data_IF_318615082281
#
_entry.id   IF_318615082281
#
_cell.length_a   1.000
_cell.length_b   1.000
_cell.length_c   1.000
_cell.angle_alpha   90.00
_cell.angle_beta   90.00
_cell.angle_gamma   90.00
#
_symmetry.space_group_name_H-M   'P 1'
#
loop_
_entity.id
_entity.type
_entity.pdbx_description
1 polymer ?
#
# COMPACT_ATOMS: atom_id res chain seq x y z
N UNK A 1 13.98 6.15 8.84
CA UNK A 1 13.99 6.66 7.80
C UNK A 1 14.39 8.24 6.78
N UNK A 2 15.07 8.35 5.82
CA UNK A 2 15.75 9.68 5.60
C UNK A 2 15.19 10.36 5.73
N UNK A 3 13.73 10.80 4.72
CA UNK A 3 12.80 11.79 4.17
C UNK A 3 11.99 12.03 5.50
N UNK A 4 11.81 10.89 7.05
CA UNK A 4 11.05 11.86 7.81
C UNK A 4 11.21 12.91 8.55
N UNK A 5 12.11 13.57 8.17
CA UNK A 5 12.75 14.91 9.24
C UNK A 5 12.26 15.80 7.65
N UNK A 6 12.16 15.79 6.72
CA UNK A 6 11.93 16.43 5.81
C UNK A 6 10.69 16.71 5.45
N UNK A 7 9.93 15.60 5.56
CA UNK A 7 8.04 15.61 5.72
C UNK A 7 7.84 16.43 7.08
N UNK A 8 8.46 16.23 7.71
CA UNK A 8 8.05 16.85 8.88
C UNK A 8 8.35 18.08 8.95
N UNK A 9 9.47 18.90 8.19
CA UNK A 9 9.82 20.35 8.07
C UNK A 9 8.85 20.76 6.96
N UNK A 10 8.36 19.76 6.51
CA UNK A 10 7.07 20.46 5.17
C UNK A 10 5.74 20.77 5.85
N UNK A 11 5.43 19.61 7.27
CA UNK A 11 4.53 19.54 7.67
C UNK A 11 4.26 21.10 8.37
N UNK A 12 5.73 21.92 9.08
CA UNK A 12 5.68 23.28 9.31
C UNK A 12 5.53 24.24 8.63
N UNK A 13 5.68 24.05 7.33
CA UNK A 13 5.47 25.35 6.87
C UNK A 13 4.05 25.67 6.81
N UNK A 14 4.01 27.17 6.79
CA UNK A 14 2.43 27.32 6.79
C UNK A 14 1.52 27.26 5.36
N UNK A 15 2.26 27.47 4.30
CA UNK A 15 1.42 27.12 3.65
C UNK A 15 1.11 25.62 3.24
N UNK A 16 1.70 24.89 3.39
CA UNK A 16 1.30 23.11 3.95
C UNK A 16 -0.41 22.98 4.35
N UNK A 17 -0.21 23.76 5.49
CA UNK A 17 -1.53 24.34 5.93
C UNK A 17 -2.79 25.11 5.35
N UNK A 18 -2.51 25.87 4.60
CA UNK A 18 -3.03 27.20 3.49
C UNK A 18 -3.49 25.59 2.41
N UNK A 19 -2.74 25.28 1.85
CA UNK A 19 -2.90 23.94 0.96
C UNK A 19 -3.53 23.17 1.34
N UNK A 20 -3.38 22.52 2.10
CA UNK A 20 -4.44 21.54 2.83
C UNK A 20 -5.94 21.91 3.14
N UNK A 21 -6.12 23.35 3.98
CA UNK A 21 -7.63 24.12 3.69
C UNK A 21 -8.56 24.14 2.71
N UNK A 22 -7.25 24.41 1.62
CA UNK A 22 -8.40 24.25 0.07
C UNK A 22 -8.54 23.02 -0.73
N UNK A 23 -7.87 21.60 0.22
CA UNK A 23 -8.37 20.27 -0.38
C UNK A 23 -9.95 19.80 0.36
N UNK A 24 -10.05 20.61 1.95
CA UNK A 24 -11.31 20.47 2.06
C UNK A 24 -12.53 20.99 1.69
N UNK A 25 -12.06 22.06 0.40
CA UNK A 25 -13.16 22.52 -0.58
C UNK A 25 -14.14 21.66 -1.12
N UNK A 26 -15.37 21.91 -1.72
CA UNK A 26 -16.36 20.87 -2.28
C UNK A 26 -15.77 21.15 -3.71
N UNK A 27 -14.65 21.88 -4.34
CA UNK A 27 -13.98 21.15 -5.73
C UNK A 27 -13.19 20.93 -5.41
N UNK A 28 -12.72 19.54 -6.01
CA UNK A 28 -11.17 18.66 -5.27
C UNK A 28 -10.22 19.81 -6.00
N UNK A 29 -9.21 20.00 -4.82
CA UNK A 29 -8.20 20.82 -5.39
C UNK A 29 -7.06 19.86 -5.93
N UNK A 30 -7.07 20.69 -6.57
CA UNK A 30 -5.62 20.07 -8.23
C UNK A 30 -4.08 20.92 -7.54
N UNK A 31 -3.33 20.04 -7.30
CA UNK A 31 -2.07 20.27 -7.37
C UNK A 31 -0.95 19.66 -8.74
N UNK A 32 -0.36 20.72 -9.41
CA UNK A 32 0.38 20.74 -10.42
C UNK A 32 1.78 21.26 -10.49
N UNK A 33 2.29 20.86 -11.96
CA UNK A 33 3.79 21.35 -11.62
C UNK A 33 4.51 20.48 -10.97
N UNK A 34 4.24 19.14 -10.58
CA UNK A 34 5.67 18.90 -9.75
C UNK A 34 5.97 17.41 -10.20
N UNK A 35 7.20 17.11 -9.97
CA UNK A 35 7.98 16.14 -10.02
C UNK A 35 7.29 14.66 -8.60
N UNK A 36 7.19 13.42 -9.49
CA UNK A 36 6.86 12.38 -8.55
C UNK A 36 7.14 12.52 -7.13
N UNK A 37 8.66 12.80 -6.95
CA UNK A 37 9.37 13.30 -5.59
C UNK A 37 8.89 14.07 -4.89
N UNK A 38 8.35 15.48 -5.41
CA UNK A 38 7.52 16.47 -4.81
C UNK A 38 6.26 16.49 -4.64
N UNK A 39 5.69 15.53 -5.54
CA UNK A 39 4.17 14.66 -5.24
C UNK A 39 4.42 13.81 -3.84
N UNK A 40 5.11 13.08 -3.54
CA UNK A 40 5.62 12.29 -2.53
C UNK A 40 5.52 13.10 -1.20
N UNK A 41 5.79 13.76 -1.45
CA UNK A 41 6.47 14.41 -0.55
C UNK A 41 5.61 15.16 0.08
N UNK A 42 4.93 15.69 -0.54
CA UNK A 42 3.42 16.79 -0.48
C UNK A 42 2.23 16.10 0.19
N UNK A 43 2.13 14.96 -0.40
CA UNK A 43 1.06 14.45 0.12
C UNK A 43 1.12 13.22 1.05
N UNK A 44 2.21 12.96 1.78
CA UNK A 44 3.05 12.63 2.93
C UNK A 44 2.34 13.77 3.83
N UNK A 45 3.50 15.32 3.81
CA UNK A 45 3.47 16.26 4.92
C UNK A 45 1.87 16.47 5.15
N UNK A 46 1.08 16.26 4.28
CA UNK A 46 -0.30 16.89 4.15
C UNK A 46 -0.92 15.69 5.24
N UNK A 47 -1.25 14.58 4.21
CA UNK A 47 -1.54 13.48 5.48
C UNK A 47 -1.02 13.52 6.73
N UNK A 48 0.20 13.62 7.10
CA UNK A 48 0.28 13.67 8.93
C UNK A 48 -0.24 15.10 9.66
N UNK A 49 -0.21 16.28 8.44
CA UNK A 49 -0.65 17.22 9.40
C UNK A 49 -1.84 16.98 10.00
N UNK A 50 -3.03 15.94 9.10
CA UNK A 50 -4.45 15.40 9.78
C UNK A 50 -4.27 14.37 10.67
N UNK A 51 -3.17 13.74 10.53
CA UNK A 51 -3.05 12.63 11.25
C UNK A 51 -3.50 11.06 11.04
N UNK A 52 -3.91 11.25 9.58
CA UNK A 52 -4.95 10.62 8.37
C UNK A 52 -4.08 9.41 7.95
N UNK A 53 -4.72 8.43 7.71
CA UNK A 53 -4.05 7.34 6.50
C UNK A 53 -4.21 7.69 5.26
N UNK A 54 -3.32 7.75 3.89
CA UNK A 54 -3.29 7.92 3.05
C UNK A 54 -3.43 6.84 2.12
N UNK A 55 -4.53 7.13 0.97
CA UNK A 55 -4.39 6.50 -0.20
C UNK A 55 -4.14 6.98 -1.78
N UNK A 56 -3.28 6.71 -2.47
CA UNK A 56 -2.92 7.14 -3.36
C UNK A 56 -3.20 6.17 -4.99
N UNK A 57 -3.79 7.10 -5.53
CA UNK A 57 -4.70 6.10 -6.61
C UNK A 57 -3.70 6.58 -7.67
N UNK A 58 -3.51 5.57 -8.57
CA UNK A 58 -2.14 6.15 -9.99
C UNK A 58 -2.70 5.30 -10.88
N UNK A 59 -2.53 5.38 -12.05
CA UNK A 59 -2.62 4.99 -13.80
C UNK A 59 -2.49 3.12 -13.88
N UNK A 60 -0.99 3.03 -13.25
CA UNK A 60 -0.38 2.00 -13.47
C UNK A 60 0.07 1.48 -12.66
N UNK A 61 0.64 0.06 -12.45
CA UNK A 61 0.84 -1.18 -11.69
C UNK A 61 2.31 -0.79 -11.38
N UNK A 62 3.25 0.10 -12.59
CA UNK A 62 4.65 0.51 -12.55
C UNK A 62 4.56 1.96 -11.77
N UNK A 63 3.69 2.88 -11.99
CA UNK A 63 3.32 4.11 -11.25
C UNK A 63 3.40 3.90 -9.61
N UNK A 64 2.63 2.88 -8.99
CA UNK A 64 2.28 2.28 -7.88
C UNK A 64 3.35 1.65 -7.53
N UNK A 65 4.54 0.57 -7.74
CA UNK A 65 5.40 0.64 -7.69
C UNK A 65 6.72 1.60 -7.19
N UNK A 66 6.70 2.57 -8.02
CA UNK A 66 7.32 3.74 -7.81
C UNK A 66 7.08 4.48 -6.64
N UNK A 67 5.70 4.80 -6.23
CA UNK A 67 5.33 5.87 -5.63
C UNK A 67 5.48 4.60 -4.43
N UNK A 68 5.06 3.43 -4.12
CA UNK A 68 5.30 2.63 -2.91
C UNK A 68 7.14 2.99 -2.28
N UNK A 69 7.64 2.88 -3.31
CA UNK A 69 9.17 2.62 -3.19
C UNK A 69 9.88 4.43 -2.28
N UNK A 70 9.11 5.71 -2.95
CA UNK A 70 9.01 6.66 -2.38
C UNK A 70 8.28 6.68 -1.20
N UNK A 71 7.21 6.28 -0.69
CA UNK A 71 6.75 6.48 0.65
C UNK A 71 7.55 5.54 1.65
N UNK A 72 7.87 4.70 1.36
CA UNK A 72 8.68 3.66 1.90
C UNK A 72 9.87 4.60 3.02
N UNK A 73 10.38 5.49 2.00
CA UNK A 73 11.37 6.72 2.60
C UNK A 73 10.98 7.41 3.32
N UNK A 74 9.84 7.83 3.54
CA UNK A 74 8.85 9.20 4.03
C UNK A 74 8.27 8.65 5.35
N UNK A 75 8.87 7.26 6.01
CA UNK A 75 8.72 7.46 7.53
C UNK A 75 7.25 6.66 7.75
N UNK A 76 6.10 6.46 6.62
CA UNK A 76 5.22 5.56 6.93
C UNK A 76 5.71 4.38 8.00
N UNK A 77 4.86 4.12 9.23
CA UNK A 77 4.92 2.69 9.37
C UNK A 77 4.53 1.75 8.52
N UNK A 78 3.67 1.50 7.70
CA UNK A 78 3.08 0.36 6.92
C UNK A 78 2.96 1.35 5.46
N UNK A 79 3.28 1.15 4.56
CA UNK A 79 3.33 1.07 3.37
C UNK A 79 2.78 -0.20 1.82
N UNK A 80 1.94 0.15 1.32
CA UNK A 80 1.27 -1.39 0.81
C UNK A 80 0.83 -0.80 -0.32
N UNK A 81 1.22 -1.60 -1.27
CA UNK A 81 0.67 -1.64 -2.79
C UNK A 81 -0.68 -2.71 -2.97
N UNK A 82 -1.55 -2.31 -3.16
CA UNK A 82 -2.56 -3.49 -3.20
C UNK A 82 -2.71 -3.68 -4.58
N UNK A 83 -2.73 -4.65 -4.77
CA UNK A 83 -1.95 -5.70 -6.10
C UNK A 83 -3.90 -5.86 -6.77
N UNK A 84 -3.89 -5.79 -8.06
CA UNK A 84 -5.19 -6.20 -8.82
C UNK A 84 -4.41 -6.66 -9.98
N UNK A 85 -5.92 -7.56 -10.91
CA UNK A 85 -5.45 -7.89 -11.80
C UNK A 85 -5.92 -7.21 -12.75
N UNK A 86 -4.84 -7.40 -14.44
CA UNK A 86 -5.55 -7.03 -15.81
C UNK A 86 -6.42 -7.27 -16.35
N UNK A 87 -6.66 -8.46 -16.16
CA UNK A 87 -8.25 -9.30 -16.29
C UNK A 87 -9.17 -8.87 -15.93
N UNK A 88 -10.42 -9.96 -16.66
CA UNK A 88 -11.88 -9.15 -16.13
C UNK A 88 -11.51 -9.88 -14.95
N UNK A 89 -12.43 -9.53 -14.05
CA UNK A 89 -13.25 -10.72 -12.96
C UNK A 89 -14.28 -11.91 -13.96
N UNK A 90 -14.34 -11.86 -14.95
CA UNK A 90 -15.31 -12.74 -15.52
C UNK A 90 -14.59 -14.02 -16.15
N UNK A 91 -12.93 -13.97 -16.45
CA UNK A 91 -12.08 -15.13 -17.13
C UNK A 91 -11.97 -16.23 -16.42
N UNK A 92 -12.27 -17.10 -16.60
CA UNK A 92 -12.22 -18.40 -17.04
C UNK A 92 -10.99 -19.01 -15.49
N UNK A 93 -10.14 -18.13 -15.53
CA UNK A 93 -9.26 -18.62 -14.57
C UNK A 93 -9.00 -17.44 -13.25
N UNK A 94 -9.10 -17.98 -12.08
CA UNK A 94 -9.20 -17.37 -10.67
C UNK A 94 -8.04 -16.28 -10.63
N UNK A 95 -7.66 -14.84 -10.24
CA UNK A 95 -6.77 -14.16 -10.26
C UNK A 95 -5.61 -15.39 -10.14
N UNK A 96 -4.09 -14.89 -10.02
CA UNK A 96 -3.17 -16.06 -9.19
C UNK A 96 -3.94 -15.63 -7.89
N UNK A 97 -3.17 -16.87 -7.38
CA UNK A 97 -2.95 -16.67 -5.39
C UNK A 97 -2.70 -15.87 -4.66
N UNK A 98 -1.62 -15.39 -5.75
CA UNK A 98 -0.54 -14.24 -5.10
C UNK A 98 -0.98 -12.70 -5.16
N UNK A 99 -2.06 -12.37 -6.11
CA UNK A 99 -2.90 -11.53 -6.46
C UNK A 99 -4.13 -11.55 -4.77
N UNK A 100 -4.55 -12.58 -4.79
CA UNK A 100 -5.60 -12.59 -3.86
C UNK A 100 -4.90 -12.07 -2.52
N UNK A 101 -3.86 -12.80 -1.94
CA UNK A 101 -3.05 -13.37 -0.75
C UNK A 101 -2.34 -12.21 -0.59
N UNK A 102 -2.17 -11.30 -1.62
CA UNK A 102 -1.54 -9.73 -1.23
C UNK A 102 -2.77 -9.14 -0.88
N UNK A 103 -3.85 -8.75 -1.17
CA UNK A 103 -5.27 -8.36 -1.28
C UNK A 103 -5.91 -8.16 0.02
N UNK A 104 -5.77 -10.16 0.22
CA UNK A 104 -6.23 -10.10 1.64
C UNK A 104 -5.22 -10.00 2.79
N UNK A 105 -3.67 -9.82 2.57
CA UNK A 105 -3.04 -9.32 3.44
C UNK A 105 -3.52 -7.56 3.79
N UNK A 106 -3.64 -6.58 2.70
CA UNK A 106 -4.05 -5.18 2.85
C UNK A 106 -5.32 -5.30 3.88
N UNK A 107 -6.37 -6.05 3.44
CA UNK A 107 -7.79 -5.64 3.67
C UNK A 107 -7.90 -6.40 5.04
N UNK A 108 -7.10 -7.78 5.42
CA UNK A 108 -7.20 -8.15 6.80
C UNK A 108 -6.40 -7.02 7.72
N UNK A 109 -5.58 -6.27 7.44
CA UNK A 109 -4.68 -5.44 8.10
C UNK A 109 -5.63 -3.76 8.46
N UNK A 110 -6.15 -3.94 7.44
CA UNK A 110 -7.43 -2.55 7.79
C UNK A 110 -8.17 -2.63 8.63
N UNK A 111 -9.33 -4.15 8.60
CA UNK A 111 -10.28 -4.90 9.20
C UNK A 111 -9.71 -5.23 10.69
N UNK A 112 -8.44 -5.60 11.37
CA UNK A 112 -7.85 -6.26 12.24
C UNK A 112 -7.88 -4.62 13.35
N UNK A 113 -7.41 -3.33 12.90
CA UNK A 113 -7.18 -2.06 13.49
C UNK A 113 -8.84 -1.83 14.19
N UNK A 114 -9.82 -2.43 13.79
CA UNK A 114 -10.90 -1.23 14.47
C UNK A 114 -11.18 -0.26 13.61
N UNK A 115 -10.66 -0.28 12.01
CA UNK A 115 -11.21 1.16 10.76
C UNK A 115 -10.72 2.24 11.29
N UNK A 116 -10.53 2.74 12.60
CA UNK A 116 -10.11 4.68 13.05
C UNK A 116 -8.76 4.26 13.52
N UNK A 117 -8.01 3.43 13.49
CA UNK A 117 -6.52 3.14 13.98
C UNK A 117 -5.37 2.80 13.40
N UNK A 118 -5.77 2.55 12.03
CA UNK A 118 -4.98 2.41 10.90
C UNK A 118 -4.02 3.26 10.18
N UNK A 119 -3.13 3.58 10.15
CA UNK A 119 -2.05 4.93 10.32
C UNK A 119 -0.71 4.42 8.86
N UNK A 120 -0.89 3.58 8.39
CA UNK A 120 -0.24 3.23 7.04
C UNK A 120 -1.29 3.69 5.54
N UNK A 121 -0.14 3.83 4.57
CA UNK A 121 -0.70 4.05 3.04
C UNK A 121 -0.76 2.96 1.95
N UNK A 122 -1.53 3.00 1.50
CA UNK A 122 -1.87 2.18 0.39
C UNK A 122 -1.82 2.76 -1.21
N UNK A 123 -1.13 2.28 -2.26
CA UNK A 123 -0.97 2.81 -3.43
C UNK A 123 -1.72 1.60 -4.25
N UNK A 124 -2.50 2.23 -5.31
CA UNK A 124 -3.34 1.24 -5.56
C UNK A 124 -3.68 1.63 -7.13
N UNK A 125 -3.82 1.21 -8.52
CA UNK A 125 -4.38 1.46 -9.26
C UNK A 125 -6.23 1.93 -9.19
N UNK A 126 -7.03 2.78 -10.08
CA UNK A 126 -7.86 2.99 -10.03
C UNK A 126 -8.93 1.54 -10.41
N UNK A 127 -8.87 0.68 -11.53
CA UNK A 127 -8.90 -0.31 -11.54
C UNK A 127 -9.16 -1.29 -10.58
N UNK A 128 -8.50 -1.07 -9.75
CA UNK A 128 -8.09 -2.52 -8.73
C UNK A 128 -9.44 -2.20 -7.66
N UNK A 129 -10.14 -0.43 -7.56
CA UNK A 129 -11.25 -0.16 -6.72
C UNK A 129 -12.56 -0.65 -7.13
N UNK A 130 -12.78 -1.58 -8.62
CA UNK A 130 -14.05 -1.58 -9.02
C UNK A 130 -14.22 -3.07 -8.91
N UNK A 131 -13.69 -4.20 -8.40
CA UNK A 131 -13.98 -5.38 -8.64
C UNK A 131 -14.40 -5.95 -7.43
N UNK A 132 -16.01 -6.64 -6.94
CA UNK A 132 -16.10 -7.08 -5.88
C UNK A 132 -15.55 -7.35 -4.62
N UNK A 133 -16.16 -7.51 -3.92
CA UNK A 133 -14.81 -7.63 -2.21
C UNK A 133 -15.95 -8.21 -1.18
N UNK A 134 -15.90 -8.61 -0.72
CA UNK A 134 -16.46 -9.36 0.83
C UNK A 134 -16.96 -7.89 1.53
N UNK A 135 -18.24 -7.62 2.08
CA UNK A 135 -18.13 -6.58 3.04
C UNK A 135 -16.98 -6.70 4.30
N UNK A 136 -16.64 -5.37 4.96
CA UNK A 136 -15.52 -5.66 5.70
C UNK A 136 -15.73 -6.37 7.06
N UNK A 137 -17.25 -6.19 7.49
CA UNK A 137 -17.41 -7.04 8.19
C UNK A 137 -17.55 -8.45 8.30
N UNK A 138 -17.68 -8.98 7.25
CA UNK A 138 -17.79 -10.45 7.07
C UNK A 138 -16.48 -10.88 6.99
N UNK A 139 -15.14 -10.18 6.19
CA UNK A 139 -13.85 -10.49 6.27
C UNK A 139 -13.18 -10.71 7.94
N UNK A 140 -13.41 -9.52 8.53
CA UNK A 140 -13.18 -9.46 9.91
C UNK A 140 -13.74 -10.45 10.50
N UNK A 141 -14.83 -10.83 10.77
CA UNK A 141 -15.48 -12.53 11.21
C UNK A 141 -15.02 -13.94 11.23
N UNK A 142 -14.16 -13.50 9.77
CA UNK A 142 -13.74 -14.76 9.53
C UNK A 142 -11.74 -14.79 9.69
N UNK A 143 -11.36 -13.37 9.52
CA UNK A 143 -9.90 -13.29 10.37
C UNK A 143 -9.98 -13.54 11.67
N UNK A 144 -9.31 -14.46 12.28
CA UNK A 144 -8.36 -15.12 13.17
C UNK A 144 -7.37 -14.61 13.47
N UNK A 145 -7.11 -13.92 14.84
CA UNK A 145 -5.69 -13.40 15.41
C UNK A 145 -5.28 -14.03 17.10
N UNK A 146 -4.81 -15.20 16.94
CA UNK A 146 -4.07 -15.50 17.58
C UNK A 146 -2.92 -15.24 18.15
N UNK A 147 -2.86 -14.88 19.46
CA UNK A 147 -2.06 -14.20 20.48
C UNK A 147 -1.14 -15.44 21.42
N UNK A 148 -0.17 -15.21 22.29
CA UNK A 148 0.20 -16.04 23.21
C UNK A 148 -0.05 -15.35 24.27
N UNK A 149 -0.32 -16.46 25.20
CA UNK A 149 -1.51 -17.02 26.05
C UNK A 149 -2.85 -17.25 25.62
N UNK A 150 -3.07 -16.66 24.46
CA UNK A 150 -4.98 -17.73 24.18
C UNK A 150 -5.01 -18.97 24.21
N UNK A 151 -6.44 -19.05 24.65
CA UNK A 151 -6.44 -20.28 25.08
C UNK A 151 -7.62 -21.08 23.88
N UNK A 152 -7.44 -22.17 23.47
CA UNK A 152 -8.33 -22.66 21.82
C UNK A 152 -8.09 -23.98 21.83
N UNK A 153 -8.96 -24.70 21.36
CA UNK A 153 -9.36 -25.77 20.91
C UNK A 153 -8.55 -26.57 19.75
N UNK A 154 -7.77 -27.54 20.03
CA UNK A 154 -6.90 -27.60 18.57
C UNK A 154 -7.79 -28.42 17.88
N UNK A 155 -9.54 -28.96 18.15
CA UNK A 155 -9.40 -29.60 16.79
C UNK A 155 -10.72 -28.59 16.62
N UNK A 156 -11.41 -27.29 17.49
CA UNK A 156 -11.63 -26.29 16.85
C UNK A 156 -10.90 -25.25 15.97
N UNK A 157 -9.60 -25.20 16.25
CA UNK A 157 -8.58 -24.58 15.44
C UNK A 157 -8.47 -25.19 14.04
N UNK A 158 -8.36 -26.66 14.34
CA UNK A 158 -8.32 -27.30 13.17
C UNK A 158 -9.62 -27.40 12.00
N UNK A 159 -10.84 -27.37 12.58
CA UNK A 159 -12.27 -27.05 12.00
C UNK A 159 -12.05 -25.26 11.21
N UNK A 160 -11.63 -24.69 11.82
CA UNK A 160 -11.44 -23.49 11.34
C UNK A 160 -10.69 -22.95 10.22
N UNK A 161 -9.16 -24.19 10.33
CA UNK A 161 -8.41 -23.57 9.35
C UNK A 161 -8.87 -24.49 7.84
N UNK A 162 -9.70 -25.50 8.41
CA UNK A 162 -10.31 -26.07 7.46
C UNK A 162 -11.07 -25.41 6.90
N UNK A 163 -12.47 -24.69 7.21
CA UNK A 163 -13.15 -23.47 6.99
C UNK A 163 -12.45 -22.70 6.10
N UNK A 164 -11.04 -22.31 6.90
CA UNK A 164 -10.68 -21.02 5.47
C UNK A 164 -10.61 -21.24 4.60
N UNK A 165 -10.09 -22.65 4.16
CA UNK A 165 -9.15 -23.19 3.00
C UNK A 165 -7.86 -23.99 3.11
N UNK A 166 -7.38 -23.93 4.55
CA UNK A 166 -5.95 -24.31 4.54
C UNK A 166 -6.11 -25.97 4.53
N UNK A 167 -5.07 -26.37 3.63
CA UNK A 167 -4.75 -27.40 3.41
C UNK A 167 -3.86 -28.48 4.64
N UNK A 168 -4.22 -29.37 4.82
CA UNK A 168 -3.58 -30.14 5.99
C UNK A 168 -2.57 -31.13 5.42
N UNK A 169 -0.90 -30.83 5.51
CA UNK A 169 -0.05 -31.42 5.35
C UNK A 169 0.50 -31.82 6.27
N UNK A 170 1.24 -32.93 5.31
CA UNK A 170 2.61 -33.39 6.61
C UNK A 170 3.89 -32.67 7.31
N UNK A 171 3.91 -31.82 6.33
CA UNK A 171 5.13 -30.38 6.21
C UNK A 171 4.57 -29.75 5.52
N UNK A 172 5.14 -28.49 6.11
CA UNK A 172 4.72 -27.11 5.66
C UNK A 172 5.91 -26.72 4.46
N UNK A 173 5.54 -26.07 3.30
CA UNK A 173 6.48 -25.96 2.47
C UNK A 173 5.96 -24.65 1.38
N UNK A 174 4.72 -24.14 1.48
CA UNK A 174 3.62 -23.53 0.75
C UNK A 174 2.40 -22.41 1.33
N UNK A 175 2.40 -21.49 1.48
CA UNK A 175 1.12 -20.75 2.09
C UNK A 175 -0.05 -21.67 1.86
N UNK A 176 -1.02 -21.14 3.07
CA UNK A 176 -2.32 -21.82 2.68
C UNK A 176 -2.11 -22.94 3.31
N UNK A 177 -0.88 -23.93 3.67
CA UNK A 177 -0.99 -24.99 4.30
C UNK A 177 -1.37 -25.12 5.73
N UNK A 178 -1.15 -26.28 6.49
CA UNK A 178 -0.88 -25.93 7.79
C UNK A 178 -0.64 -27.66 8.49
N UNK A 179 0.05 -27.90 9.28
CA UNK A 179 0.34 -29.70 9.84
C UNK A 179 0.36 -29.44 11.05
N UNK A 180 0.19 -30.72 11.57
CA UNK A 180 -0.07 -31.20 13.73
C UNK A 180 0.76 -32.15 13.60
N UNK A 181 1.28 -32.06 14.62
CA UNK A 181 1.85 -33.10 15.43
C UNK A 181 1.94 -33.27 17.31
N UNK A 182 0.89 -33.55 17.31
CA UNK A 182 0.89 -33.55 19.34
C UNK A 182 0.71 -32.28 19.30
N UNK A 183 1.00 -31.70 20.31
CA UNK A 183 0.15 -30.29 20.97
C UNK A 183 1.40 -29.06 20.26
N UNK A 184 1.88 -29.06 18.94
CA UNK A 184 2.30 -28.35 17.83
C UNK A 184 1.47 -28.21 16.81
N UNK A 185 1.63 -27.12 16.62
CA UNK A 185 0.44 -26.72 14.76
C UNK A 185 1.89 -25.74 14.16
N UNK A 186 1.89 -26.17 13.05
CA UNK A 186 2.61 -25.62 11.95
C UNK A 186 1.68 -25.12 10.88
N UNK A 187 1.43 -23.90 10.62
CA UNK A 187 0.67 -22.92 10.12
C UNK A 187 1.90 -21.90 9.07
N UNK A 188 1.15 -21.89 7.52
CA UNK A 188 1.94 -21.07 6.77
C UNK A 188 0.34 -20.13 5.98
N UNK A 189 0.26 -18.79 7.08
CA UNK A 189 -1.02 -18.23 6.50
C UNK A 189 -0.82 -17.29 5.70
N UNK A 190 -1.89 -17.39 4.68
CA UNK A 190 -1.10 -16.46 3.13
C UNK A 190 -1.37 -14.84 3.26
N UNK A 191 -1.66 -14.62 4.31
CA UNK A 191 -0.90 -13.09 4.89
C UNK A 191 0.36 -12.90 5.26
N UNK A 192 0.69 -14.41 5.83
CA UNK A 192 2.51 -13.93 6.23
C UNK A 192 3.67 -14.41 5.37
N UNK A 193 4.61 -13.46 5.56
CA UNK A 193 5.96 -13.71 5.00
C UNK A 193 6.77 -15.22 5.12
N UNK A 194 6.70 -15.93 6.66
CA UNK A 194 7.05 -17.03 7.12
C UNK A 194 6.27 -17.33 7.51
N UNK A 195 6.66 -19.20 7.74
CA UNK A 195 5.42 -20.16 8.69
C UNK A 195 5.68 -19.48 9.76
N UNK A 196 4.25 -20.40 10.42
CA UNK A 196 4.48 -19.68 12.07
C UNK A 196 4.16 -21.37 12.82
N UNK A 197 5.01 -21.58 13.62
CA UNK A 197 5.02 -22.66 14.58
C UNK A 197 4.50 -22.47 16.07
N UNK A 198 2.97 -23.08 16.10
CA UNK A 198 2.94 -22.78 17.50
C UNK A 198 2.41 -23.94 18.52
N UNK A 199 3.30 -23.80 19.37
CA UNK A 199 3.20 -25.06 20.76
C UNK A 199 2.08 -24.53 21.66
N UNK A 200 1.64 -25.38 21.76
CA UNK A 200 0.44 -25.51 22.62
C UNK A 200 0.74 -26.11 24.17
N UNK A 201 0.20 -26.18 25.20
CA UNK A 201 0.43 -26.90 26.25
C UNK A 201 -0.93 -26.65 26.98
N UNK A 202 -1.95 -28.13 26.54
CA UNK A 202 -3.41 -28.22 26.66
C UNK A 202 -3.76 -27.49 25.43
N UNK A 203 -4.85 -26.99 26.11
CA UNK A 203 -5.51 -25.33 24.82
C UNK A 203 -4.58 -24.12 24.77
N UNK A 204 -3.53 -23.96 26.26
CA UNK A 204 -3.00 -22.52 26.02
C UNK A 204 -1.81 -22.69 25.41
N UNK A 205 -2.04 -21.55 23.82
CA UNK A 205 -1.06 -21.30 22.96
C UNK A 205 0.21 -21.00 23.68
N UNK A 206 1.24 -21.42 24.28
CA UNK A 206 2.60 -20.74 25.45
C UNK A 206 3.55 -20.35 24.31
N UNK A 207 4.17 -20.26 22.64
CA UNK A 207 4.89 -20.27 22.04
C UNK A 207 4.32 -19.93 20.75
N UNK A 208 4.62 -19.00 19.89
CA UNK A 208 4.53 -18.73 18.56
C UNK A 208 6.36 -18.40 18.51
N UNK A 209 6.55 -18.83 16.92
CA UNK A 209 7.81 -18.84 16.39
C UNK A 209 7.71 -18.68 14.73
N UNK A 210 8.42 -17.84 14.08
CA UNK A 210 8.29 -18.03 12.84
C UNK A 210 9.67 -18.79 12.34
N UNK A 211 9.62 -19.62 11.50
CA UNK A 211 10.47 -20.96 11.14
C UNK A 211 10.45 -20.76 9.52
N UNK A 212 12.25 -21.25 9.00
CA UNK A 212 12.26 -21.29 7.96
C UNK A 212 11.75 -22.41 6.97
N UNK A 213 10.82 -22.48 6.22
CA UNK A 213 9.53 -23.41 5.56
C UNK A 213 11.24 -24.40 4.59
N UNK A 214 11.97 -24.06 4.25
CA UNK A 214 13.01 -24.85 3.40
C UNK A 214 14.22 -25.59 4.33
N UNK A 215 14.33 -25.62 5.84
CA UNK A 215 15.24 -25.95 6.85
C UNK A 215 14.45 -26.80 7.89
N UNK A 216 12.67 -25.86 8.03
CA UNK A 216 12.26 -26.50 9.41
C UNK A 216 12.78 -25.94 10.73
N UNK A 217 13.65 -25.25 10.66
CA UNK A 217 14.52 -24.41 11.36
C UNK A 217 13.64 -23.50 12.55
N UNK A 218 13.11 -23.28 14.02
CA UNK A 218 12.76 -22.07 14.04
C UNK A 218 13.79 -20.39 13.95
N UNK A 219 13.10 -19.83 13.82
CA UNK A 219 13.84 -18.64 13.78
C UNK A 219 12.93 -17.31 15.20
N UNK A 220 12.43 -16.28 14.59
CA UNK A 220 12.73 -15.32 16.04
C UNK A 220 10.85 -15.54 16.82
N UNK A 221 10.78 -15.27 17.46
CA UNK A 221 9.46 -15.12 18.36
C UNK A 221 8.99 -14.10 18.23
N UNK A 222 7.33 -14.48 17.86
CA UNK A 222 6.33 -13.17 17.59
C UNK A 222 5.25 -13.40 18.25
N UNK A 223 4.70 -12.39 19.00
CA UNK A 223 3.64 -12.16 20.04
C UNK A 223 2.31 -12.43 19.54
N UNK A 224 2.08 -12.68 18.32
CA UNK A 224 0.66 -13.03 17.35
C UNK A 224 1.17 -13.36 15.95
N UNK A 225 0.08 -14.42 15.52
CA UNK A 225 -0.46 -14.33 14.36
C UNK A 225 -2.02 -14.04 14.12
N UNK A 226 -2.06 -14.01 12.46
CA UNK A 226 -3.15 -13.27 11.62
C UNK A 226 -3.23 -14.39 11.11
N UNK A 227 -4.31 -14.97 10.79
CA UNK A 227 -4.86 -16.13 9.96
C UNK A 227 -5.99 -15.12 9.30
N UNK A 228 -6.01 -15.19 7.92
CA UNK A 228 -7.28 -15.22 7.13
C UNK A 228 -7.74 -16.13 6.17
N UNK A 229 -8.97 -16.30 5.57
CA UNK A 229 -9.13 -17.28 4.42
C UNK A 229 -8.04 -16.95 3.69
N UNK A 230 -7.81 -18.50 2.77
CA UNK A 230 -6.71 -18.39 1.89
C UNK A 230 -7.53 -18.36 0.00
N UNK A 231 -8.26 -17.54 0.06
CA UNK A 231 -8.82 -16.99 -1.27
C UNK A 231 -10.81 -16.02 -0.49
N UNK A 232 -11.27 -15.78 -1.62
CA UNK A 232 -12.65 -15.30 -1.32
C UNK A 232 -13.72 -16.31 -1.26
N UNK A 233 -13.00 -17.61 -1.88
CA UNK A 233 -13.99 -18.74 -2.33
C UNK A 233 -14.64 -19.41 -0.66
N UNK A 234 -14.36 -19.44 0.03
CA UNK A 234 -14.54 -19.94 1.35
C UNK A 234 -15.87 -19.13 1.77
N UNK A 235 -15.22 -17.66 1.68
CA UNK A 235 -16.32 -16.98 2.15
C UNK A 235 -17.71 -16.55 1.59
N UNK A 236 -17.74 -16.81 0.48
CA UNK A 236 -18.59 -16.51 -0.67
C UNK A 236 -19.24 -17.99 -0.33
N UNK A 237 -18.73 -19.27 -0.30
CA UNK A 237 -19.54 -20.53 -0.05
C UNK A 237 -20.18 -20.72 1.44
N UNK A 238 -19.66 -19.85 2.59
CA UNK A 238 -20.24 -19.43 4.22
C UNK A 238 -21.67 -18.99 3.52
N UNK A 239 -21.48 -17.80 2.62
CA UNK A 239 -22.26 -16.85 2.72
C UNK A 239 -23.72 -17.02 2.03
N UNK A 240 -23.49 -17.86 0.71
CA UNK A 240 -24.85 -19.17 0.33
C UNK A 240 -25.49 -19.45 0.81
N UNK A 241 -24.61 -20.68 1.19
CA UNK A 241 -25.42 -21.28 2.60
C UNK A 241 -26.30 -20.51 3.47
N UNK A 242 -25.68 -19.87 3.83
CA UNK A 242 -26.44 -18.84 4.83
C UNK A 242 -27.57 -18.26 4.07
N UNK A 243 -27.62 -17.80 3.01
CA UNK A 243 -28.63 -16.74 2.40
C UNK A 243 -29.43 -16.86 1.20
N UNK A 244 -28.95 -18.53 0.64
CA UNK A 244 -29.61 -18.66 -0.77
C UNK A 244 -29.56 -20.50 -0.20
N UNK A 245 -29.65 -21.44 0.55
CA UNK A 245 -29.80 -22.32 0.94
C UNK A 245 -30.80 -23.17 -0.23
N UNK A 246 -31.56 -22.87 -0.73
CA UNK A 246 -32.80 -23.25 -1.61
C UNK A 246 -32.76 -23.32 -2.99
N UNK A 247 -31.37 -22.54 -2.97
CA UNK A 247 -31.00 -21.95 -4.39
C UNK A 247 -29.76 -22.46 -4.97
N UNK A 248 -28.87 -23.42 -3.84
CA UNK A 248 -27.44 -24.05 -4.23
C UNK A 248 -28.04 -25.08 -4.89
N UNK A 249 -28.62 -25.83 -5.17
CA UNK A 249 -29.00 -27.11 -6.55
C UNK A 249 -28.67 -26.46 -7.60
N UNK A 250 -29.37 -25.49 -8.11
CA UNK A 250 -29.77 -24.53 -9.01
C UNK A 250 -28.50 -23.18 -9.69
N UNK A 251 -27.20 -23.73 -8.49
CA UNK A 251 -26.54 -22.93 -8.85
C UNK A 251 -25.24 -23.46 -9.00
N UNK A 252 -25.12 -24.69 -8.39
CA UNK A 252 -23.57 -25.82 -8.31
C UNK A 252 -24.33 -26.83 -9.05
N UNK A 253 -23.03 -27.25 -9.90
CA UNK A 253 -23.24 -29.05 -10.32
C UNK A 253 -23.33 -30.11 -9.33
N UNK A 254 -23.49 -31.57 -9.31
CA UNK A 254 -23.47 -32.06 -8.36
C UNK A 254 -22.04 -32.51 -7.70
N UNK A 255 -21.16 -32.19 -8.14
CA UNK A 255 -19.40 -32.23 -7.63
C UNK A 255 -19.49 -30.95 -6.67
N UNK A 256 -19.60 -30.15 -6.92
CA UNK A 256 -19.71 -28.54 -6.38
C UNK A 256 -20.43 -28.73 -4.83
N UNK A 257 -21.69 -28.92 -4.68
CA UNK A 257 -22.71 -29.18 -3.98
C UNK A 257 -22.11 -30.76 -2.96
N UNK A 258 -21.52 -31.35 -3.49
CA UNK A 258 -21.23 -32.77 -2.24
C UNK A 258 -20.00 -32.39 -1.75
N UNK A 259 -18.74 -31.30 -2.65
CA UNK A 259 -17.73 -30.95 -1.77
C UNK A 259 -18.46 -29.64 -0.73
N UNK A 260 -19.18 -28.85 -1.04
CA UNK A 260 -19.95 -27.94 0.04
C UNK A 260 -20.22 -28.33 1.27
N UNK A 261 -20.89 -29.55 1.02
CA UNK A 261 -21.75 -30.52 2.01
C UNK A 261 -20.55 -31.24 3.00
N UNK A 262 -19.58 -31.52 1.87
CA UNK A 262 -18.37 -32.10 2.45
C UNK A 262 -17.78 -30.69 3.80
N UNK A 263 -17.51 -29.63 3.41
CA UNK A 263 -17.31 -28.38 4.05
C UNK A 263 -16.23 -28.30 3.66
N UNK A 264 -15.58 -28.55 1.83
CA UNK A 264 -15.30 -27.66 1.13
C UNK A 264 -15.70 -27.05 0.58
N UNK A 265 -14.47 -25.57 -0.14
CA UNK A 265 -14.90 -24.92 -0.59
C UNK A 265 -14.47 -25.36 -2.63
N UNK A 266 -15.71 -25.59 -3.24
CA UNK A 266 -15.91 -25.86 -4.67
C UNK A 266 -14.69 -24.58 -5.67
N UNK A 267 -14.16 -25.15 -6.43
CA UNK A 267 -13.55 -24.23 -7.67
C UNK A 267 -14.47 -23.41 -7.78
N UNK A 268 -13.66 -22.00 -8.22
CA UNK A 268 -15.11 -21.20 -8.69
C UNK A 268 -16.37 -20.79 -8.04
N UNK A 269 -15.94 -20.56 -6.45
CA UNK A 269 -17.04 -19.88 -5.93
C UNK A 269 -17.04 -18.14 -5.63
N UNK A 270 -15.78 -17.76 -6.02
CA UNK A 270 -15.67 -16.28 -6.21
C UNK A 270 -16.58 -15.74 -7.27
N UNK A 271 -16.93 -16.35 -8.41
CA UNK A 271 -17.71 -16.26 -9.73
C UNK A 271 -19.24 -15.99 -8.92
N UNK A 272 -19.65 -16.44 -7.80
CA UNK A 272 -20.39 -16.27 -7.11
C UNK A 272 -20.66 -15.15 -6.13
N UNK A 273 -19.90 -14.39 -5.82
CA UNK A 273 -20.05 -13.29 -5.46
C UNK A 273 -21.04 -12.20 -5.11
N UNK A 274 -21.39 -11.77 -6.10
CA UNK A 274 -22.60 -11.22 -6.61
C UNK A 274 -23.91 -11.56 -6.00
N UNK A 275 -24.13 -12.75 -6.23
CA UNK A 275 -25.12 -13.59 -5.09
C UNK A 275 -24.99 -13.46 -3.94
N UNK A 276 -23.63 -14.05 -3.32
CA UNK A 276 -23.37 -14.03 -1.70
C UNK A 276 -24.08 -12.98 -0.95
N UNK A 277 -23.73 -11.50 -1.55
CA UNK A 277 -24.18 -10.10 -0.96
C UNK A 277 -24.86 -9.57 -1.66
N UNK A 278 -26.21 -8.43 -1.78
CA UNK A 278 -26.67 -7.62 -2.42
C UNK A 278 -25.75 -6.37 -2.86
N UNK A 279 -25.37 -6.25 -1.55
CA UNK A 279 -24.19 -5.19 -1.69
C UNK A 279 -23.25 -5.45 -1.52
N UNK A 280 -22.21 -5.73 -2.14
CA UNK A 280 -20.56 -5.87 -2.03
C UNK A 280 -19.61 -4.89 -2.57
N UNK A 281 -18.62 -5.07 -1.43
CA UNK A 281 -18.12 -3.79 -0.93
C UNK A 281 -16.92 -4.14 -2.53
N UNK A 282 -15.90 -2.96 -2.15
CA UNK A 282 -14.49 -2.49 -2.71
C UNK A 282 -13.51 -1.73 -1.79
N UNK A 283 -12.45 -1.74 -1.96
CA UNK A 283 -10.87 -1.65 -1.05
C UNK A 283 -11.57 0.07 -0.28
N UNK A 284 -12.78 0.87 -1.39
CA UNK A 284 -12.57 2.21 -0.87
C UNK A 284 -13.90 2.19 0.86
N UNK A 285 -14.40 0.56 0.58
CA UNK A 285 -15.20 0.50 1.75
C UNK A 285 -14.83 -0.08 3.30
N UNK A 286 -12.96 -0.75 3.17
CA UNK A 286 -12.09 -0.64 3.80
C UNK A 286 -11.58 -0.07 5.06
N UNK A 287 -11.48 1.28 4.06
CA UNK A 287 -10.70 2.19 4.55
C UNK A 287 -11.59 3.04 5.76
N UNK A 288 -10.47 3.73 6.40
CA UNK A 288 -10.72 4.57 7.84
C UNK A 288 -11.30 5.76 7.29
N UNK A 289 -12.68 6.11 7.67
CA UNK A 289 -13.71 7.62 7.07
C UNK A 289 -12.79 8.50 6.51
N UNK A 290 -11.66 8.70 7.53
CA UNK A 290 -10.75 10.21 7.94
C UNK A 290 -9.23 10.35 7.01
N UNK A 291 -8.79 8.89 5.86
CA UNK A 291 -8.23 8.44 4.74
C UNK A 291 -7.85 9.87 3.44
N UNK A 292 -6.92 10.34 3.12
CA UNK A 292 -6.43 11.58 2.88
C UNK A 292 -6.82 10.73 1.59
N UNK A 293 -7.50 10.88 0.73
CA UNK A 293 -7.29 10.43 -1.06
C UNK A 293 -6.12 11.44 -2.00
N UNK A 294 -5.31 10.81 -2.81
CA UNK A 294 -4.56 11.43 -3.61
C UNK A 294 -5.05 10.96 -4.98
N UNK A 295 -5.24 11.46 -5.83
CA UNK A 295 -5.35 10.69 -7.22
C UNK A 295 -4.39 11.65 -8.00
N UNK A 296 -3.17 10.93 -8.42
CA UNK A 296 -2.33 10.97 -9.51
C UNK A 296 -2.38 10.54 -10.92
N UNK A 297 -2.32 12.20 -11.42
CA UNK A 297 -2.83 11.63 -12.90
C UNK A 297 -3.92 11.73 -13.32
N UNK A 298 -5.17 12.21 -12.91
CA UNK A 298 -6.76 11.55 -12.59
C UNK A 298 -6.99 11.39 -13.60
N UNK A 299 -6.77 12.15 -14.82
CA UNK A 299 -7.47 12.08 -16.39
C UNK A 299 -7.01 10.36 -16.89
N UNK A 300 -5.46 10.30 -16.36
CA UNK A 300 -5.21 8.79 -16.94
C UNK A 300 -5.16 7.77 -16.42
N UNK A 301 -5.47 7.99 -14.74
CA UNK A 301 -5.65 6.97 -14.00
C UNK A 301 -7.68 6.41 -14.11
N UNK A 302 -8.62 7.47 -14.46
CA UNK A 302 -9.84 7.53 -14.85
C UNK A 302 -10.26 6.74 -16.54
N UNK A 303 -9.05 6.99 -17.11
CA UNK A 303 -8.84 6.47 -18.56
C UNK A 303 -9.24 4.99 -18.50
N UNK A 304 -7.88 4.52 -17.94
CA UNK A 304 -7.67 3.19 -17.31
C UNK A 304 -8.67 2.38 -16.79
N UNK A 305 -9.22 3.01 -15.85
CA UNK A 305 -10.24 2.73 -15.21
C UNK A 305 -11.73 2.83 -16.14
N UNK A 306 -11.67 3.23 -16.77
CA UNK A 306 -12.83 2.89 -17.98
C UNK A 306 -12.60 2.11 -19.06
N UNK A 307 -11.42 1.79 -19.33
CA UNK A 307 -11.02 0.95 -20.08
C UNK A 307 -11.02 -0.38 -19.59
N UNK A 308 -10.62 -0.51 -18.37
CA UNK A 308 -11.00 -1.98 -17.42
C UNK A 308 -12.42 -2.01 -17.78
N UNK A 309 -13.41 -0.95 -17.26
CA UNK A 309 -14.64 -1.40 -16.91
C UNK A 309 -15.30 -1.91 -18.25
N UNK A 310 -15.06 -1.04 -18.98
CA UNK A 310 -15.61 -1.64 -20.71
C UNK A 310 -15.28 -3.34 -21.07
N UNK A 311 -14.24 -3.03 -20.77
CA UNK A 311 -13.42 -5.01 -20.86
C UNK A 311 -14.60 -5.88 -20.03
N UNK A 312 -14.71 -5.48 -18.68
CA UNK A 312 -15.47 -6.23 -17.50
C UNK A 312 -17.27 -6.43 -17.74
N UNK A 313 -17.53 -5.44 -18.61
CA UNK A 313 -18.94 -5.40 -19.21
C UNK A 313 -18.76 -6.29 -20.45
N UNK A 314 -18.26 -6.13 -21.43
CA UNK A 314 -18.04 -7.09 -22.32
C UNK A 314 -17.99 -8.33 -22.06
N UNK A 315 -17.07 -8.98 -21.11
CA UNK A 315 -17.41 -10.19 -20.77
C UNK A 315 -18.63 -10.38 -19.75
N UNK A 316 -19.29 -9.41 -18.85
CA UNK A 316 -20.24 -9.43 -18.15
C UNK A 316 -21.33 -10.27 -19.53
N UNK A 317 -21.31 -9.46 -20.62
CA UNK A 317 -22.48 -9.40 -21.63
C UNK A 317 -22.55 -11.06 -22.33
N UNK A 318 -21.30 -11.94 -22.31
CA UNK A 318 -20.93 -12.95 -22.73
C UNK A 318 -22.10 -14.13 -21.68
N UNK A 319 -23.00 -14.32 -22.31
CA UNK A 319 -24.00 -15.81 -21.46
C UNK A 319 -23.32 -17.08 -21.60
N UNK A 320 -22.99 -17.48 -20.11
CA UNK A 320 -22.94 -18.69 -20.17
C UNK A 320 -24.22 -19.62 -19.75
N UNK A 321 -24.33 -20.94 -20.71
CA UNK A 321 -25.64 -21.89 -20.90
C UNK A 321 -26.64 -20.48 -20.95
N UNK A 322 -27.01 -19.70 -21.89
CA UNK A 322 -27.93 -18.82 -21.58
C UNK A 322 -28.08 -17.88 -20.57
N UNK A 323 -27.36 -17.86 -19.61
CA UNK A 323 -27.66 -17.24 -18.35
C UNK A 323 -26.34 -15.82 -18.21
N UNK A 324 -26.84 -15.17 -17.70
CA UNK A 324 -26.08 -13.73 -17.35
C UNK A 324 -24.96 -13.89 -16.21
N UNK A 325 -23.67 -13.96 -15.85
CA UNK A 325 -23.12 -14.30 -14.64
C UNK A 325 -23.29 -13.22 -13.44
N UNK A 326 -23.02 -13.74 -12.72
CA UNK A 326 -23.51 -12.49 -11.48
C UNK A 326 -22.64 -11.45 -11.96
N UNK A 327 -23.02 -10.43 -11.19
CA UNK A 327 -21.88 -9.11 -11.65
C UNK A 327 -20.90 -8.88 -10.60
N UNK A 328 -19.66 -9.00 -11.36
CA UNK A 328 -18.53 -8.73 -10.06
C UNK A 328 -17.78 -7.55 -10.21
N UNK A 329 -18.29 -6.34 -10.22
CA UNK A 329 -17.79 -5.02 -10.32
C UNK A 329 -18.44 -4.27 -10.24
N UNK A 330 -18.44 -3.15 -9.71
CA UNK A 330 -19.52 -1.98 -9.74
C UNK A 330 -19.31 -1.11 -10.58
N UNK A 331 -20.29 -0.46 -11.28
CA UNK A 331 -20.05 0.66 -12.14
C UNK A 331 -19.07 1.89 -11.91
N UNK A 332 -18.30 2.45 -13.05
CA UNK A 332 -17.64 3.12 -12.55
C UNK A 332 -18.18 4.74 -12.42
N UNK A 333 -19.18 5.10 -12.32
CA UNK A 333 -19.96 5.75 -11.84
C UNK A 333 -19.79 5.80 -10.39
N UNK A 334 -20.30 4.52 -9.61
CA UNK A 334 -20.26 4.51 -8.18
C UNK A 334 -18.91 4.68 -7.79
N UNK A 335 -17.96 3.96 -8.26
CA UNK A 335 -16.22 4.24 -8.00
C UNK A 335 -16.02 5.49 -8.20
N UNK A 336 -16.12 6.17 -8.66
CA UNK A 336 -16.36 7.96 -9.37
C UNK A 336 -17.01 8.42 -7.42
N UNK A 337 -17.94 8.31 -7.54
CA UNK A 337 -18.51 8.92 -6.54
C UNK A 337 -18.06 8.55 -5.17
N UNK A 338 -18.14 7.42 -4.97
CA UNK A 338 -17.16 6.52 -3.55
C UNK A 338 -15.61 7.38 -3.39
N UNK A 339 -15.25 7.74 -4.43
CA UNK A 339 -13.44 8.49 -4.60
C UNK A 339 -14.05 9.60 -3.85
N UNK A 340 -14.98 10.49 -4.49
CA UNK A 340 -15.59 12.03 -4.11
C UNK A 340 -15.81 12.24 -2.70
N UNK A 341 -16.59 10.85 -2.23
CA UNK A 341 -16.54 11.03 -0.60
C UNK A 341 -15.32 11.28 0.35
N UNK A 342 -14.13 10.97 -0.38
CA UNK A 342 -13.06 11.01 0.27
C UNK A 342 -12.77 12.59 0.42
N UNK A 343 -12.06 13.23 1.48
CA UNK A 343 -10.78 14.12 1.25
C UNK A 343 -9.81 14.02 0.74
N UNK A 344 -9.51 15.07 -0.06
CA UNK A 344 -7.89 14.66 -0.61
C UNK A 344 -8.13 15.85 -2.25
N UNK A 345 -6.92 15.30 -2.87
CA UNK A 345 -6.24 16.20 -3.70
C UNK A 345 -6.26 15.34 -5.01
N UNK A 346 -5.92 16.03 -6.15
CA UNK A 346 -5.31 15.53 -7.27
C UNK A 346 -3.91 15.94 -7.36
N UNK A 347 -3.11 14.82 -8.00
CA UNK A 347 -1.65 15.44 -8.21
C UNK A 347 -1.40 15.60 -9.94
N UNK A 348 -0.66 16.14 -10.39
CA UNK A 348 0.12 16.15 -12.04
C UNK A 348 1.25 16.57 -12.12
N UNK A 349 1.83 16.07 -12.84
CA UNK A 349 3.23 16.78 -13.32
C UNK A 349 3.25 17.64 -14.26
N UNK A 350 2.21 17.85 -14.84
CA UNK A 350 2.55 19.08 -16.04
C UNK A 350 1.04 19.83 -15.52
N UNK A 351 1.22 21.35 -15.66
CA UNK A 351 0.04 21.50 -15.32
C UNK A 351 -0.67 22.00 -16.50
N UNK A 352 -2.15 21.82 -16.08
CA UNK A 352 -3.47 21.25 -17.48
C UNK A 352 -3.31 23.09 -17.85
N UNK A 353 -4.09 23.07 -19.10
CA UNK A 353 -4.32 24.46 -19.57
C UNK A 353 -5.48 24.37 -18.99
N UNK A 354 -6.45 23.61 -18.74
CA UNK A 354 -7.70 24.17 -18.10
C UNK A 354 -7.62 24.98 -16.96
N UNK A 355 -8.19 26.39 -17.33
CA UNK A 355 -8.38 27.30 -15.68
C UNK A 355 -9.16 26.60 -14.90
N UNK A 356 -8.85 25.25 -13.64
CA UNK A 356 -9.92 25.07 -12.88
C UNK A 356 -9.44 25.60 -11.35
N UNK A 357 -10.69 26.31 -11.42
CA UNK A 357 -10.99 27.01 -10.14
C UNK A 357 -10.25 26.93 -8.58
N UNK A 358 -9.80 25.93 -7.96
CA UNK A 358 -9.29 25.29 -7.01
C UNK A 358 -7.81 24.87 -7.51
N UNK A 359 -6.83 25.21 -8.16
CA UNK A 359 -6.05 24.51 -8.78
C UNK A 359 -4.77 25.38 -7.87
N UNK A 360 -3.41 24.94 -8.15
CA UNK A 360 -1.87 25.36 -7.03
C UNK A 360 -0.93 24.66 -7.77
N UNK A 361 -0.21 25.85 -8.17
CA UNK A 361 1.11 25.28 -9.05
C UNK A 361 2.03 25.29 -8.22
N UNK A 362 2.68 24.04 -8.33
CA UNK A 362 3.56 23.95 -7.64
C UNK A 362 5.39 24.71 -7.47
N UNK A 363 5.38 24.40 -9.06
CA UNK A 363 6.28 24.93 -9.84
C UNK A 363 7.50 24.25 -9.53
N UNK A 364 7.27 22.62 -9.07
CA UNK A 364 8.64 21.82 -8.84
C UNK A 364 9.60 22.19 -9.92
N UNK A 365 11.25 22.12 -9.49
CA UNK A 365 11.86 22.33 -10.58
C UNK A 365 13.22 21.40 -10.23
N UNK A 366 13.41 20.41 -11.20
CA UNK A 366 14.84 19.36 -11.19
C UNK A 366 16.01 20.79 -10.46
N UNK A 367 16.87 20.08 -9.40
CA UNK A 367 18.27 20.37 -9.42
C UNK A 367 19.47 20.10 -10.38
N UNK A 368 19.76 21.20 -11.00
CA UNK A 368 20.80 21.02 -12.35
C UNK A 368 22.00 20.28 -11.31
N UNK A 369 22.51 18.64 -12.33
CA UNK A 369 23.11 17.89 -12.14
C UNK A 369 24.80 18.47 -12.49
N UNK A 370 25.57 18.22 -11.73
CA UNK A 370 26.98 18.61 -11.90
C UNK A 370 27.61 17.38 -11.26
N UNK A 371 27.37 16.60 -12.00
CA UNK A 371 28.36 15.05 -11.00
C UNK A 371 30.11 15.52 -11.40
N UNK A 372 30.40 15.14 -10.14
CA UNK A 372 31.94 15.55 -9.70
C UNK A 372 32.65 16.89 -10.09
N UNK A 373 31.43 17.78 -10.34
CA UNK A 373 31.92 19.36 -10.33
C UNK A 373 31.62 20.32 -8.71
N UNK A 374 32.46 19.52 -7.69
CA UNK A 374 31.51 19.92 -6.87
C UNK A 374 31.58 21.66 -6.18
N UNK A 375 32.74 22.20 -7.24
CA UNK A 375 32.60 23.79 -7.09
C UNK A 375 31.24 24.58 -7.62
N UNK A 376 31.25 23.92 -8.51
CA UNK A 376 29.59 24.34 -8.98
C UNK A 376 28.54 23.64 -8.10
N UNK A 377 28.20 22.83 -7.59
CA UNK A 377 27.22 22.58 -6.77
C UNK A 377 27.58 23.12 -5.32
N UNK A 378 28.58 23.57 -4.84
CA UNK A 378 28.55 24.40 -3.74
C UNK A 378 27.81 26.03 -4.12
N UNK A 379 28.57 26.32 -5.27
CA UNK A 379 27.95 27.99 -5.81
C UNK A 379 26.49 27.35 -5.73
N UNK A 380 25.61 26.62 -6.21
CA UNK A 380 24.44 26.07 -6.26
C UNK A 380 23.66 26.02 -5.19
N UNK A 381 24.28 25.48 -3.91
CA UNK A 381 23.84 25.24 -2.40
C UNK A 381 24.07 26.82 -2.29
N UNK A 382 24.94 27.75 -2.16
CA UNK A 382 25.10 28.96 -1.79
C UNK A 382 24.39 29.63 -2.05
N UNK A 383 24.01 30.06 -3.12
CA UNK A 383 22.57 30.55 -3.97
C UNK A 383 20.93 30.38 -3.09
N UNK A 384 21.24 28.94 -3.26
CA UNK A 384 19.59 28.58 -2.64
C UNK A 384 19.88 28.92 -1.38
N UNK A 385 20.78 29.27 -0.20
CA UNK A 385 21.10 29.68 1.10
C UNK A 385 20.77 31.32 0.54
N UNK A 386 21.58 31.98 -0.27
CA UNK A 386 21.01 33.44 -0.17
C UNK A 386 19.33 33.75 -0.42
N UNK A 387 19.00 32.48 -1.01
CA UNK A 387 17.50 32.89 -0.81
C UNK A 387 16.66 31.92 0.05
N UNK A 388 17.05 31.94 1.35
CA UNK A 388 16.59 31.40 2.43
C UNK A 388 16.42 29.77 2.24
N UNK A 389 16.54 29.35 0.91
CA UNK A 389 15.86 27.85 0.26
C UNK A 389 16.67 27.26 1.47
N UNK A 390 15.80 26.43 1.20
CA UNK A 390 16.42 25.06 2.90
C UNK A 390 16.50 24.30 1.94
N UNK A 391 18.44 23.67 2.45
CA UNK A 391 18.81 22.21 1.27
C UNK A 391 18.61 21.39 2.34
N UNK A 392 19.04 20.36 1.23
CA UNK A 392 19.07 19.15 2.16
C UNK A 392 19.32 17.78 0.91
N UNK A 393 20.53 17.71 1.36
CA UNK A 393 21.34 16.31 0.79
C UNK A 393 21.16 14.69 1.31
N UNK A 394 20.78 14.36 0.42
CA UNK A 394 20.31 12.61 0.24
C UNK A 394 21.73 11.93 -0.25
N UNK A 395 22.24 11.31 0.33
CA UNK A 395 23.64 10.24 -0.02
C UNK A 395 24.42 9.17 0.89
N UNK A 396 24.39 7.51 0.07
CA UNK A 396 25.08 6.92 0.48
C UNK A 396 26.13 6.99 0.86
N UNK A 397 26.84 8.24 0.90
CA UNK A 397 27.98 8.34 1.15
C UNK A 397 28.29 9.84 1.96
N UNK A 398 27.14 10.17 2.68
CA UNK A 398 27.03 11.89 3.21
C UNK A 398 28.29 12.93 4.18
N UNK A 399 29.18 11.35 4.72
CA UNK A 399 30.55 12.17 5.36
C UNK A 399 31.92 12.55 4.12
N UNK A 400 31.53 11.66 2.76
CA UNK A 400 32.27 11.99 1.84
C UNK A 400 31.66 13.49 0.99
N UNK A 401 30.15 13.39 0.85
CA UNK A 401 29.72 14.96 0.33
C UNK A 401 29.98 15.76 0.84
N UNK A 402 29.50 16.20 2.41
CA UNK A 402 30.09 17.07 3.07
C UNK A 402 31.59 17.53 3.05
N UNK A 403 32.75 16.60 2.93
CA UNK A 403 33.87 16.84 2.88
C UNK A 403 34.32 17.79 1.96
N UNK A 404 33.38 17.24 0.89
CA UNK A 404 34.30 17.75 -0.71
C UNK A 404 33.41 19.42 -1.26
N UNK A 405 32.21 19.63 -0.25
CA UNK A 405 31.43 20.61 -0.08
C UNK A 405 32.34 21.59 0.55
N UNK A 406 32.56 21.38 1.79
CA UNK A 406 33.64 22.21 2.85
C UNK A 406 35.07 22.97 2.32
N UNK A 407 35.88 21.78 1.01
CA UNK A 407 36.46 22.13 0.05
C UNK A 407 36.28 23.18 -0.61
N UNK A 408 35.23 23.52 -1.01
CA UNK A 408 34.61 24.94 -1.15
C UNK A 408 33.90 25.69 -1.02
N UNK A 409 34.33 25.97 0.45
CA UNK A 409 33.82 26.56 1.64
C UNK A 409 32.42 27.02 1.55
N UNK A 410 31.79 25.66 1.23
CA UNK A 410 30.15 25.47 1.20
C UNK A 410 30.23 24.26 2.70
N UNK A 411 29.45 25.01 3.91
CA UNK A 411 29.72 24.37 5.24
C UNK A 411 28.47 23.58 5.15
N UNK A 412 27.94 22.28 5.39
CA UNK A 412 27.06 21.12 5.38
C UNK A 412 27.47 20.54 6.71
N UNK A 413 26.16 20.40 6.76
CA UNK A 413 26.57 18.81 8.20
C UNK A 413 25.27 17.92 7.80
N UNK A 414 26.34 16.75 8.11
CA UNK A 414 25.96 15.70 8.39
C UNK A 414 25.34 15.48 9.16
N UNK A 415 23.80 14.40 9.85
CA UNK A 415 23.35 14.45 10.79
C UNK A 415 23.21 12.67 10.66
N UNK A 416 23.96 11.73 11.79
CA UNK A 416 23.56 10.77 11.36
C UNK A 416 22.47 10.09 11.53
N UNK A 417 21.88 10.52 12.91
CA UNK A 417 20.46 9.94 12.79
C UNK A 417 19.27 11.14 12.91
N UNK A 418 18.47 10.50 11.73
CA UNK A 418 17.40 11.27 11.11
C UNK A 418 16.53 11.50 11.94
N UNK A 419 15.93 11.09 12.68
CA UNK A 419 15.04 11.31 13.88
C UNK A 419 15.72 12.45 14.69
N UNK A 420 16.88 12.53 15.14
CA UNK A 420 17.53 13.74 16.09
C UNK A 420 16.74 15.27 15.50
N UNK A 421 15.51 15.65 15.78
CA UNK A 421 14.98 16.88 14.99
C UNK A 421 15.11 17.71 15.95
N UNK A 422 15.99 18.21 17.62
CA UNK A 422 16.55 19.38 17.85
C UNK A 422 18.04 19.91 16.79
N UNK A 423 19.02 18.75 17.17
CA UNK A 423 19.95 19.36 15.74
C UNK A 423 19.53 19.70 14.42
N UNK A 424 18.88 18.69 13.86
CA UNK A 424 18.22 19.32 12.78
C UNK A 424 17.37 20.91 12.86
N UNK A 425 16.78 21.33 12.96
CA UNK A 425 16.21 22.34 13.51
C UNK A 425 17.08 23.11 13.80
N UNK A 426 17.92 23.19 14.52
CA UNK A 426 18.73 23.93 14.63
C UNK A 426 19.88 24.42 13.74
N UNK A 427 20.25 23.24 12.68
CA UNK A 427 20.99 23.63 11.59
C UNK A 427 19.84 24.50 10.58
N UNK A 428 18.35 24.27 10.17
CA UNK A 428 17.67 24.96 9.49
C UNK A 428 17.77 26.33 10.14
N UNK A 429 17.66 26.21 11.32
CA UNK A 429 17.59 27.54 11.92
C UNK A 429 18.37 28.82 11.27
N UNK A 430 20.09 27.84 11.04
CA UNK A 430 21.64 28.94 10.85
C UNK A 430 21.74 28.71 8.96
N UNK A 431 20.09 28.22 8.74
CA UNK A 431 20.53 27.78 7.14
C UNK A 431 21.44 27.23 6.75
N UNK A 432 21.92 26.53 7.30
CA UNK A 432 22.85 25.31 7.16
C UNK A 432 22.32 24.11 6.18
N UNK A 433 23.13 23.51 5.08
CA UNK A 433 22.32 22.62 4.76
C UNK A 433 22.37 21.10 5.29
N UNK A 434 21.38 20.42 5.32
CA UNK A 434 21.41 19.18 6.18
C UNK A 434 21.94 18.04 4.88
N UNK A 435 22.83 17.27 5.47
CA UNK A 435 23.31 16.06 4.90
C UNK A 435 22.48 14.49 5.92
N UNK A 436 21.91 14.03 5.33
CA UNK A 436 21.39 12.34 5.99
C UNK A 436 22.09 11.50 4.83
N UNK A 437 21.64 9.61 5.76
CA UNK A 437 22.59 9.14 5.40
C UNK A 437 21.18 8.20 4.41
N UNK A 438 21.38 7.86 3.10
CA UNK A 438 20.51 7.10 2.21
C UNK A 438 20.75 5.85 1.62
N UNK A 439 20.37 4.69 1.72
CA UNK A 439 20.71 3.64 0.65
C UNK A 439 20.58 3.84 -0.69
N UNK A 440 20.19 5.11 -1.10
CA UNK A 440 19.85 5.37 -2.33
C UNK A 440 18.21 5.07 -3.15
N UNK A 441 17.54 5.48 -3.65
CA UNK A 441 16.82 4.80 -4.61
C UNK A 441 16.62 5.68 -5.67
N UNK A 442 16.77 4.92 -6.96
CA UNK A 442 16.57 4.86 -8.02
C UNK A 442 15.35 6.27 -8.73
N UNK A 443 14.41 5.99 -8.11
CA UNK A 443 12.90 6.78 -7.97
C UNK A 443 13.43 8.13 -7.50
N UNK A 444 14.16 8.43 -6.68
CA UNK A 444 14.56 10.20 -5.94
C UNK A 444 15.40 10.94 -6.61
N UNK A 445 15.21 11.96 -7.50
CA UNK A 445 15.91 12.79 -7.88
C UNK A 445 15.95 14.06 -7.24
N UNK A 446 17.10 14.95 -7.33
CA UNK A 446 16.84 16.36 -6.86
C UNK A 446 15.81 17.27 -7.23
N UNK A 447 15.13 17.70 -6.48
CA UNK A 447 13.87 18.47 -7.07
C UNK A 447 14.23 20.02 -5.90
N UNK A 448 13.28 21.18 -6.21
CA UNK A 448 13.17 21.92 -5.54
C UNK A 448 11.94 22.28 -5.83
N UNK A 449 10.84 22.43 -4.29
CA UNK A 449 9.73 23.63 -4.12
C UNK A 449 9.98 24.70 -3.79
N UNK A 450 9.93 25.93 -4.80
CA UNK A 450 10.30 27.07 -4.54
C UNK A 450 9.32 27.71 -3.33
N UNK A 451 7.99 27.45 -3.47
CA UNK A 451 6.61 27.91 -2.76
C UNK A 451 6.94 27.70 -1.32
N UNK A 452 7.50 26.40 -1.03
CA UNK A 452 8.12 25.85 0.13
C UNK A 452 9.38 26.12 0.87
N UNK A 453 10.16 26.61 -0.33
CA UNK A 453 11.94 27.31 0.10
C UNK A 453 12.31 25.95 0.01
N UNK A 454 12.22 24.83 -0.31
CA UNK A 454 13.05 23.81 -0.25
C UNK A 454 13.72 22.86 -1.51
N UNK A 455 15.02 22.78 -1.41
CA UNK A 455 15.89 22.07 -2.15
C UNK A 455 16.35 20.63 -1.85
N UNK A 456 16.38 19.66 -2.75
CA UNK A 456 16.56 18.28 -2.15
C UNK A 456 17.63 17.92 -3.36
N UNK A 457 18.97 17.61 -2.72
CA UNK A 457 20.09 17.33 -3.44
C UNK A 457 20.09 15.15 -3.50
N UNK A 458 20.34 14.62 -4.61
CA UNK A 458 20.81 13.24 -4.41
C UNK A 458 21.95 12.93 -5.02
N UNK A 459 23.00 11.91 -4.60
CA UNK A 459 23.79 11.22 -4.85
C UNK A 459 24.37 11.53 -7.12
N UNK A 460 22.84 11.58 -7.46
CA UNK A 460 22.81 11.90 -8.98
C UNK A 460 23.12 13.16 -9.21
N UNK A 461 22.59 14.13 -8.56
CA UNK A 461 23.06 15.67 -8.72
C UNK A 461 24.24 15.32 -8.47
N UNK A 462 24.99 15.09 -7.19
CA UNK A 462 26.64 14.89 -6.67
C UNK A 462 27.09 14.01 -7.47
N UNK A 463 27.48 12.78 -8.07
CA UNK A 463 28.30 11.91 -8.46
C UNK A 463 27.47 11.25 -9.49
N UNK A 464 26.28 11.70 -10.01
CA UNK A 464 26.21 11.18 -11.73
C UNK A 464 25.95 9.90 -11.49
N UNK A 465 25.99 9.15 -9.95
CA UNK A 465 25.35 7.53 -9.67
C UNK A 465 23.62 7.60 -9.84
N UNK A 466 23.59 6.49 -10.88
CA UNK A 466 21.92 6.13 -10.37
C UNK A 466 22.05 4.71 -9.52
N UNK A 467 22.14 4.62 -8.41
CA UNK A 467 21.91 3.28 -7.82
C UNK A 467 20.95 2.78 -8.32
N UNK A 468 20.77 1.38 -9.31
CA UNK A 468 19.94 0.82 -9.98
C UNK A 468 19.91 -0.41 -9.22
N UNK A 469 19.31 0.11 -7.71
CA UNK A 469 18.88 -1.26 -6.91
C UNK A 469 17.33 -1.50 -7.37
N UNK A 470 16.81 -2.24 -8.41
CA UNK A 470 15.51 -2.88 -9.45
C UNK A 470 14.43 -3.02 -8.04
N UNK A 471 14.05 -2.35 -7.99
CA UNK A 471 12.52 -2.43 -7.24
C UNK A 471 12.23 -3.84 -7.75
N UNK A 472 12.06 -4.86 -6.99
CA UNK A 472 11.76 -5.93 -7.52
C UNK A 472 10.20 -5.51 -7.55
N UNK A 473 9.11 -5.65 -8.83
CA UNK A 473 7.95 -5.80 -8.64
C UNK A 473 7.60 -6.98 -7.96
N UNK A 474 6.39 -6.71 -6.69
CA UNK A 474 6.03 -7.69 -5.13
C UNK A 474 7.20 -8.09 -4.59
N UNK A 475 7.92 -7.08 -4.06
CA UNK A 475 8.11 -7.18 -2.28
C UNK A 475 7.31 -7.18 -1.76
N UNK A 476 6.61 -8.81 -1.21
CA UNK A 476 6.64 -9.33 -0.08
C UNK A 476 7.81 -8.38 0.91
N UNK A 477 7.45 -7.98 1.78
CA UNK A 477 8.56 -7.66 2.94
C UNK A 477 9.43 -8.59 3.35
N UNK A 478 10.43 -8.48 3.45
CA UNK A 478 11.16 -9.55 4.17
C UNK A 478 11.71 -9.24 5.26
#
# INVERSE_FOLDING_TARGET
MPLTALVRQLQQVPLTGEVLERSRRPDRLRLQGASRGARALLASAMARCEGAPLLVVVPTLEEAGRWAALLELMGWPTTQLYPTSEGSPYEAFDPTSEITWGQLQVLSELVDEQGDGWQGVIVATERALQPHLPPPAVLADQCLTLRKGASIDLEELAANLARLGYERVSTIEQEGSWSRRGDIVDLFPVSAELPVRLEFFGEDLEKLREFDPATQRSLDAVDLVRITPTGYGPLVADALRANLPDQLDQLLNAEAMEQLLAGDTPEGMRRLMGLAWQQPSSLLDYLPGHTLLVLDERRQAMAHGQQWFDHAEQHHGDEVDGLLPPTLHRPISDTIEALEAFAGFDLAELAETDQHPNSFDLNSRAVPAYPNQFGKLAGLIKDFQREKTRVWLLSAQPSRAVALLEEHDCITRFVPNPGDQPAIERLIEQNTPVALKTKGTAELEGLQLPAWRLALITDREFFGQQNLTASGYVRRRR
#
